data_IF_055879104559
#
_entry.id   IF_055879104559
#
_cell.length_a   1.000
_cell.length_b   1.000
_cell.length_c   1.000
_cell.angle_alpha   90.00
_cell.angle_beta   90.00
_cell.angle_gamma   90.00
#
_symmetry.space_group_name_H-M   'P 1'
#
loop_
_entity.id
_entity.type
_entity.pdbx_description
1 polymer ?
#
# COMPACT_ATOMS: atom_id res chain seq x y z
N UNK A 1 34.13 17.99 -34.14
CA UNK A 1 32.34 17.53 -33.84
C UNK A 1 33.13 16.12 -34.13
N UNK A 2 33.49 15.51 -35.38
CA UNK A 2 33.36 14.32 -36.03
C UNK A 2 33.79 13.17 -35.44
N UNK A 3 35.25 13.67 -34.48
CA UNK A 3 36.24 12.60 -33.99
C UNK A 3 35.45 12.33 -32.71
N UNK A 4 35.21 13.39 -32.02
CA UNK A 4 34.04 13.40 -30.42
C UNK A 4 32.28 12.40 -30.44
N UNK A 5 32.14 12.38 -32.28
CA UNK A 5 30.78 12.14 -32.25
C UNK A 5 30.59 9.91 -32.34
N UNK A 6 32.39 9.68 -32.60
CA UNK A 6 32.71 8.58 -32.83
C UNK A 6 33.20 8.13 -31.17
N UNK A 7 33.85 9.02 -30.89
CA UNK A 7 34.74 8.46 -29.62
C UNK A 7 34.69 8.73 -28.42
N UNK A 8 33.33 9.44 -28.31
CA UNK A 8 32.99 10.19 -26.96
C UNK A 8 33.43 11.27 -26.74
N UNK A 9 33.23 11.81 -25.67
CA UNK A 9 33.52 13.18 -24.94
C UNK A 9 33.34 14.38 -25.28
N UNK A 10 31.90 14.94 -26.04
CA UNK A 10 31.44 16.24 -26.42
C UNK A 10 31.47 16.91 -25.36
N UNK A 11 30.67 18.25 -25.14
CA UNK A 11 30.62 18.98 -24.04
C UNK A 11 28.77 18.69 -23.89
N UNK A 12 28.16 18.26 -24.81
CA UNK A 12 26.94 17.39 -24.59
C UNK A 12 26.70 16.07 -23.70
N UNK A 13 27.76 15.29 -24.20
CA UNK A 13 28.49 14.05 -22.78
C UNK A 13 28.65 14.14 -21.11
N UNK A 14 29.05 15.13 -21.41
CA UNK A 14 29.60 15.63 -19.70
C UNK A 14 28.01 16.24 -19.36
N UNK A 15 27.53 17.15 -20.09
CA UNK A 15 25.73 17.67 -18.93
C UNK A 15 25.43 16.54 -18.99
N UNK A 16 24.71 15.74 -19.90
CA UNK A 16 24.23 14.57 -19.71
C UNK A 16 24.53 13.80 -18.92
N UNK A 17 26.05 13.05 -18.60
CA UNK A 17 26.17 12.52 -16.81
C UNK A 17 26.00 13.50 -16.11
N UNK A 18 26.40 14.67 -16.03
CA UNK A 18 25.79 15.70 -15.02
C UNK A 18 24.89 15.46 -14.51
N UNK A 19 23.70 15.61 -15.54
CA UNK A 19 22.18 15.33 -14.88
C UNK A 19 21.68 13.97 -14.18
N UNK A 20 22.23 13.17 -15.11
CA UNK A 20 21.90 11.66 -14.61
C UNK A 20 22.73 11.64 -13.42
N UNK A 21 23.81 11.89 -12.94
CA UNK A 21 24.40 12.18 -11.67
C UNK A 21 23.73 12.47 -10.69
N UNK A 22 23.20 13.88 -11.31
CA UNK A 22 22.28 14.79 -10.65
C UNK A 22 20.92 14.13 -9.95
N UNK A 23 20.37 12.98 -11.28
CA UNK A 23 19.08 12.24 -10.87
C UNK A 23 19.32 11.52 -9.38
N UNK A 24 20.50 10.66 -9.99
CA UNK A 24 20.78 9.35 -9.45
C UNK A 24 21.02 9.82 -7.86
N UNK A 25 21.85 11.38 -7.22
CA UNK A 25 21.63 11.93 -6.35
C UNK A 25 20.20 12.08 -5.78
N UNK A 26 19.16 12.88 -6.29
CA UNK A 26 17.69 12.57 -5.89
C UNK A 26 17.31 11.47 -5.70
N UNK A 27 17.53 10.53 -6.30
CA UNK A 27 16.67 9.29 -6.07
C UNK A 27 17.65 8.85 -4.81
N UNK A 28 18.71 8.60 -4.42
CA UNK A 28 18.85 8.45 -3.29
C UNK A 28 18.25 8.98 -2.18
N UNK A 29 18.73 10.95 -2.17
CA UNK A 29 17.67 11.64 -1.14
C UNK A 29 16.27 10.85 -0.70
N UNK A 30 15.56 10.82 -2.19
CA UNK A 30 14.56 10.33 -1.74
C UNK A 30 13.80 8.80 -1.02
N UNK A 31 14.73 8.16 -1.55
CA UNK A 31 14.95 6.61 -1.12
C UNK A 31 15.35 6.75 0.78
N UNK A 32 16.18 7.56 0.89
CA UNK A 32 16.42 7.59 1.89
C UNK A 32 15.76 8.33 3.28
N UNK A 33 15.36 9.22 3.05
CA UNK A 33 14.23 10.61 3.57
C UNK A 33 13.39 9.59 4.12
N UNK A 34 12.59 8.84 3.82
CA UNK A 34 11.75 8.19 4.71
C UNK A 34 12.09 7.38 6.32
N UNK A 35 13.33 6.87 5.80
CA UNK A 35 14.13 6.24 7.22
C UNK A 35 15.18 7.19 8.03
N UNK A 36 15.16 8.11 7.50
CA UNK A 36 15.72 9.23 8.24
C UNK A 36 14.96 9.99 9.35
N UNK A 37 13.45 10.42 8.30
CA UNK A 37 13.19 11.35 9.14
C UNK A 37 11.61 10.89 10.32
N UNK A 38 11.06 9.74 9.33
CA UNK A 38 10.01 9.10 10.30
C UNK A 38 10.17 7.54 10.83
N UNK A 39 11.49 7.69 11.37
CA UNK A 39 12.15 6.54 12.19
C UNK A 39 11.40 5.69 11.90
N UNK A 40 11.38 4.53 11.35
CA UNK A 40 10.24 3.86 10.59
C UNK A 40 10.87 2.74 10.93
N UNK A 41 10.08 1.66 11.97
CA UNK A 41 10.95 0.54 12.39
C UNK A 41 11.09 -0.44 11.05
N UNK A 42 12.21 -0.79 11.02
CA UNK A 42 12.50 -1.93 9.98
C UNK A 42 11.46 -3.09 9.69
N UNK A 43 10.51 -3.14 9.21
CA UNK A 43 9.91 -4.52 8.75
C UNK A 43 10.84 -6.09 8.02
N UNK A 44 10.89 -6.47 9.04
CA UNK A 44 11.62 -7.86 8.68
C UNK A 44 11.13 -8.61 7.15
N UNK A 45 10.46 -7.65 6.68
CA UNK A 45 9.02 -8.27 5.51
C UNK A 45 9.95 -8.10 4.22
N UNK A 46 9.90 -9.21 3.37
CA UNK A 46 10.42 -9.39 1.89
C UNK A 46 9.92 -8.10 1.19
N UNK A 47 8.97 -7.27 1.11
CA UNK A 47 8.22 -6.19 0.56
C UNK A 47 9.41 -5.06 0.66
N UNK A 48 10.15 -5.13 1.67
CA UNK A 48 11.09 -3.87 1.96
C UNK A 48 12.14 -4.21 0.85
N UNK A 49 12.67 -5.47 0.32
CA UNK A 49 13.84 -5.32 -0.21
C UNK A 49 13.99 -5.39 -1.44
N UNK A 50 12.14 -4.92 -2.21
CA UNK A 50 11.99 -4.58 -3.47
C UNK A 50 12.71 -3.12 -3.67
N UNK A 51 12.36 -2.15 -3.42
CA UNK A 51 12.50 -0.87 -3.79
C UNK A 51 14.27 -0.31 -3.66
N UNK A 52 14.82 -1.05 -2.93
CA UNK A 52 16.44 -1.25 -2.88
C UNK A 52 16.95 -1.96 -3.82
N UNK A 53 16.37 -3.27 -4.26
CA UNK A 53 16.74 -3.73 -5.60
C UNK A 53 16.71 -2.74 -7.13
N UNK A 54 15.44 -1.88 -6.75
CA UNK A 54 15.25 -0.87 -7.82
C UNK A 54 15.91 0.31 -7.66
N UNK A 55 16.69 0.71 -7.00
CA UNK A 55 17.72 1.56 -6.60
C UNK A 55 18.91 0.97 -7.14
N UNK A 56 19.05 0.22 -7.07
CA UNK A 56 20.62 -0.59 -7.57
C UNK A 56 20.42 -0.98 -8.96
N UNK A 57 18.86 -1.38 -9.09
CA UNK A 57 19.04 -1.00 -10.91
C UNK A 57 19.01 -0.05 -11.54
N UNK A 58 18.00 0.97 -10.94
CA UNK A 58 18.40 2.52 -11.47
C UNK A 58 19.67 2.76 -11.51
N UNK A 59 20.69 2.52 -11.09
CA UNK A 59 22.12 2.76 -10.32
C UNK A 59 22.94 1.87 -11.98
N UNK A 60 22.30 0.64 -12.20
CA UNK A 60 23.34 -0.31 -13.28
C UNK A 60 22.90 0.17 -14.64
N UNK A 61 21.66 0.29 -14.64
CA UNK A 61 20.94 1.28 -15.95
C UNK A 61 21.53 2.31 -16.55
N UNK A 62 21.69 3.39 -15.86
CA UNK A 62 22.42 4.63 -15.81
C UNK A 62 23.94 4.60 -15.92
N UNK A 63 24.91 3.56 -15.53
CA UNK A 63 26.20 3.33 -15.23
C UNK A 63 26.11 2.31 -17.52
N UNK A 64 25.35 1.44 -17.48
CA UNK A 64 25.38 0.68 -18.08
C UNK A 64 25.24 1.39 -19.71
N UNK A 65 24.04 3.00 -19.45
CA UNK A 65 24.02 3.58 -20.95
C UNK A 65 25.41 4.19 -21.01
N UNK A 66 25.87 4.89 -20.16
CA UNK A 66 27.27 5.84 -20.12
C UNK A 66 28.09 4.96 -20.69
N UNK A 67 28.75 3.38 -20.70
CA UNK A 67 29.72 2.62 -20.66
C UNK A 67 29.53 2.00 -22.07
N UNK A 68 28.19 1.69 -22.43
CA UNK A 68 27.66 0.80 -23.59
C UNK A 68 27.94 2.01 -24.71
N UNK A 69 26.97 3.61 -24.54
CA UNK A 69 27.35 4.34 -25.52
C UNK A 69 28.38 5.67 -25.78
N UNK A 70 29.66 4.85 -24.98
CA UNK A 70 30.85 5.86 -25.24
C UNK A 70 30.80 7.43 -24.88
N UNK A 71 30.44 7.62 -23.86
CA UNK A 71 30.22 9.10 -23.51
C UNK A 71 31.40 9.28 -22.99
N UNK A 72 32.35 8.47 -22.51
CA UNK A 72 33.63 9.04 -22.06
C UNK A 72 34.62 8.33 -23.30
N UNK A 73 35.82 8.75 -23.18
CA UNK A 73 36.66 8.48 -24.20
C UNK A 73 37.40 7.49 -23.41
N UNK A 74 37.19 6.18 -23.13
CA UNK A 74 37.54 5.10 -22.78
C UNK A 74 38.61 4.74 -23.78
N UNK A 75 40.10 3.81 -23.73
CA UNK A 75 40.22 3.30 -24.29
C UNK A 75 40.00 1.59 -23.60
N UNK A 76 39.29 1.04 -24.19
CA UNK A 76 38.81 -0.11 -24.04
C UNK A 76 40.19 -1.54 -23.34
N UNK A 77 40.66 -1.45 -22.01
CA UNK A 77 42.21 -2.05 -22.03
C UNK A 77 41.77 -3.25 -20.90
N UNK A 78 40.81 -3.13 -20.39
CA UNK A 78 40.21 -3.98 -18.83
C UNK A 78 39.22 -4.71 -19.67
N UNK A 79 38.85 -6.03 -19.02
CA UNK A 79 37.63 -7.06 -19.25
C UNK A 79 36.06 -6.27 -19.18
N UNK A 80 36.25 -5.64 -17.97
CA UNK A 80 34.98 -4.89 -17.57
C UNK A 80 34.68 -3.67 -18.24
N UNK A 81 35.26 -2.87 -19.09
CA UNK A 81 35.03 -2.47 -20.00
C UNK A 81 34.18 -3.18 -21.84
N UNK A 82 34.27 -4.02 -21.11
CA UNK A 82 33.77 -5.05 -22.04
C UNK A 82 32.54 -4.45 -23.07
N UNK A 83 31.95 -4.34 -23.86
CA UNK A 83 30.74 -3.65 -24.27
C UNK A 83 29.48 -4.90 -24.00
N UNK A 84 29.81 -6.62 -23.73
CA UNK A 84 29.09 -7.62 -23.76
C UNK A 84 28.23 -7.28 -22.01
N UNK A 85 29.33 -6.78 -20.96
CA UNK A 85 28.55 -6.62 -19.66
C UNK A 85 27.84 -5.96 -19.34
N UNK A 86 28.11 -4.34 -19.91
CA UNK A 86 27.17 -3.45 -20.29
C UNK A 86 26.02 -3.32 -21.06
N UNK A 87 26.49 -3.48 -22.25
CA UNK A 87 25.36 -3.57 -22.93
C UNK A 87 24.01 -4.78 -22.93
N UNK A 88 24.63 -6.15 -22.97
CA UNK A 88 24.07 -7.68 -22.75
C UNK A 88 23.47 -7.44 -20.78
N UNK A 89 24.23 -7.54 -20.38
CA UNK A 89 24.19 -7.59 -18.54
C UNK A 89 23.80 -6.39 -17.92
N UNK A 90 24.24 -5.34 -18.11
CA UNK A 90 24.07 -4.10 -17.85
C UNK A 90 22.71 -3.82 -17.80
N UNK A 91 22.21 -3.32 -19.44
CA UNK A 91 21.35 -3.00 -19.39
C UNK A 91 19.56 -3.51 -19.78
N UNK A 92 19.83 -5.05 -20.07
CA UNK A 92 19.53 -5.93 -20.05
C UNK A 92 18.51 -6.55 -18.95
N UNK A 93 19.30 -7.64 -18.26
CA UNK A 93 18.61 -8.00 -16.59
C UNK A 93 19.12 -7.20 -15.72
N UNK A 94 20.18 -6.80 -15.53
CA UNK A 94 20.42 -5.85 -13.97
C UNK A 94 20.02 -4.74 -13.94
N UNK A 95 19.48 -3.80 -15.12
CA UNK A 95 19.38 -2.65 -15.62
C UNK A 95 17.50 -2.90 -15.31
N UNK A 96 16.72 -2.83 -17.21
CA UNK A 96 15.72 -2.69 -17.05
C UNK A 96 14.83 -3.89 -16.66
N UNK A 97 15.20 -4.83 -16.90
CA UNK A 97 15.01 -6.07 -16.50
C UNK A 97 14.54 -6.08 -15.20
N UNK A 98 15.98 -6.14 -14.29
CA UNK A 98 15.33 -5.86 -12.91
C UNK A 98 14.25 -5.14 -12.66
N UNK A 99 14.26 -3.76 -12.95
CA UNK A 99 13.11 -2.72 -12.77
C UNK A 99 11.71 -3.29 -12.92
N UNK A 100 11.66 -3.69 -14.51
CA UNK A 100 10.42 -4.06 -14.47
C UNK A 100 9.86 -5.23 -14.11
N UNK A 101 10.68 -6.27 -13.83
CA UNK A 101 10.34 -7.98 -13.29
C UNK A 101 9.95 -7.47 -12.04
N UNK A 102 10.65 -6.32 -11.02
CA UNK A 102 10.29 -6.09 -9.56
C UNK A 102 8.55 -5.40 -9.83
N UNK A 103 8.18 -4.93 -10.79
CA UNK A 103 6.89 -4.15 -10.67
C UNK A 103 5.87 -4.98 -11.18
N UNK A 104 5.89 -6.18 -11.95
CA UNK A 104 5.56 -7.00 -12.03
C UNK A 104 5.69 -8.29 -11.04
N UNK A 105 6.43 -8.33 -9.71
CA UNK A 105 6.28 -9.05 -8.89
C UNK A 105 5.34 -7.88 -8.18
N UNK A 106 5.77 -6.73 -7.92
CA UNK A 106 4.66 -5.92 -6.82
C UNK A 106 3.08 -5.59 -7.38
N UNK A 107 3.12 -5.73 -8.92
CA UNK A 107 1.18 -5.93 -8.87
C UNK A 107 0.69 -6.67 -8.90
N UNK A 108 1.71 -8.57 -8.94
CA UNK A 108 1.09 -9.62 -8.93
C UNK A 108 1.01 -9.66 -7.14
N UNK A 109 1.53 -9.34 -6.40
CA UNK A 109 1.36 -9.20 -4.88
C UNK A 109 0.24 -8.43 -4.60
N UNK A 110 -0.63 -7.35 -5.55
CA UNK A 110 -1.12 -6.51 -4.85
C UNK A 110 -3.10 -7.66 -5.73
N UNK A 111 -2.21 -8.33 -7.03
CA UNK A 111 -3.38 -9.32 -8.04
C UNK A 111 -3.95 -10.17 -6.65
N UNK A 112 -2.80 -11.10 -6.12
CA UNK A 112 -2.98 -12.13 -5.01
C UNK A 112 -3.70 -12.10 -4.17
N UNK A 113 -3.34 -10.29 -3.30
CA UNK A 113 -3.95 -9.80 -2.13
C UNK A 113 -5.35 -9.62 -2.69
N UNK A 114 -5.86 -8.69 -3.29
CA UNK A 114 -7.20 -7.86 -3.91
C UNK A 114 -8.21 -8.76 -4.51
N UNK A 115 -7.34 -9.66 -5.73
CA UNK A 115 -8.14 -10.55 -6.71
C UNK A 115 -8.42 -11.77 -5.92
N UNK A 116 -7.49 -12.64 -5.90
CA UNK A 116 -7.70 -14.20 -5.51
C UNK A 116 -8.08 -14.08 -3.83
N UNK A 117 -7.76 -12.81 -3.08
CA UNK A 117 -8.29 -12.77 -1.81
C UNK A 117 -6.90 -13.61 -0.88
N UNK A 118 -6.17 -14.02 -1.63
CA UNK A 118 -5.13 -14.63 -0.84
C UNK A 118 -3.85 -14.19 -0.96
N UNK A 119 -2.69 -14.86 -0.03
CA UNK A 119 -1.55 -14.28 0.37
C UNK A 119 -0.74 -14.84 -1.23
N UNK A 120 0.01 -14.09 -1.69
CA UNK A 120 0.65 -14.67 -2.73
C UNK A 120 1.52 -16.10 -2.33
N UNK A 121 1.52 -17.34 -3.29
CA UNK A 121 1.43 -18.75 -3.48
C UNK A 121 3.12 -18.56 -2.97
N UNK A 122 3.73 -17.94 -3.76
CA UNK A 122 5.53 -17.69 -4.07
C UNK A 122 5.78 -16.26 -3.55
N UNK A 123 6.62 -16.54 -2.49
CA UNK A 123 7.11 -15.20 -1.89
C UNK A 123 7.99 -14.69 -2.96
N UNK A 124 7.62 -13.23 -2.74
CA UNK A 124 8.72 -12.05 -3.81
C UNK A 124 10.10 -12.47 -4.08
N UNK A 125 11.21 -13.06 -3.08
CA UNK A 125 12.47 -13.50 -3.64
C UNK A 125 12.72 -14.42 -3.84
N UNK A 126 11.98 -15.85 -3.96
CA UNK A 126 11.58 -16.74 -5.19
C UNK A 126 10.75 -16.39 -6.84
N UNK A 127 9.69 -15.48 -6.54
CA UNK A 127 9.17 -15.14 -8.02
C UNK A 127 9.91 -14.19 -8.41
N UNK A 128 10.44 -12.93 -8.02
CA UNK A 128 11.48 -12.24 -8.84
C UNK A 128 12.48 -13.15 -9.65
N UNK A 129 13.79 -13.71 -9.12
CA UNK A 129 14.63 -14.56 -10.21
C UNK A 129 13.67 -15.14 -10.97
N UNK A 130 12.15 -15.97 -10.97
CA UNK A 130 11.78 -16.65 -11.78
C UNK A 130 11.53 -15.87 -13.50
N UNK A 131 10.78 -14.69 -12.22
CA UNK A 131 10.13 -13.39 -13.64
C UNK A 131 11.64 -13.05 -14.43
N UNK A 132 12.62 -12.85 -14.04
CA UNK A 132 14.19 -12.32 -14.30
C UNK A 132 14.59 -13.58 -15.19
N UNK A 133 14.58 -14.90 -14.98
CA UNK A 133 14.81 -15.64 -15.74
C UNK A 133 15.15 -15.41 -17.70
N UNK A 134 14.07 -15.19 -17.95
CA UNK A 134 13.95 -15.10 -19.62
C UNK A 134 15.22 -13.79 -20.10
N UNK A 135 15.47 -13.04 -19.06
CA UNK A 135 16.55 -11.75 -19.51
C UNK A 135 17.38 -12.22 -19.22
N UNK A 136 17.92 -13.62 -18.09
CA UNK A 136 19.45 -13.99 -17.67
C UNK A 136 19.47 -15.08 -19.15
N UNK A 137 18.57 -15.59 -19.54
CA UNK A 137 18.59 -16.64 -20.85
C UNK A 137 19.08 -15.92 -22.01
N UNK A 138 18.31 -14.55 -22.38
CA UNK A 138 18.70 -13.43 -23.57
C UNK A 138 20.13 -13.00 -24.00
N UNK A 139 20.31 -12.59 -22.30
CA UNK A 139 21.71 -11.91 -22.21
C UNK A 139 22.90 -13.11 -22.52
N UNK A 140 22.73 -14.02 -22.10
CA UNK A 140 23.87 -15.72 -21.86
C UNK A 140 23.89 -15.50 -23.73
N UNK A 141 22.80 -16.31 -24.22
CA UNK A 141 22.64 -16.06 -25.56
C UNK A 141 23.44 -15.35 -26.69
N UNK A 142 22.94 -13.75 -26.09
CA UNK A 142 23.88 -12.45 -27.24
C UNK A 142 25.37 -12.67 -26.54
N UNK A 143 25.99 -13.08 -25.21
CA UNK A 143 27.41 -13.75 -24.76
C UNK A 143 27.99 -14.29 -25.51
N UNK A 144 27.28 -15.52 -25.78
CA UNK A 144 27.51 -16.68 -26.56
C UNK A 144 27.80 -16.62 -28.19
N UNK A 145 26.83 -15.91 -28.18
CA UNK A 145 26.69 -15.83 -30.05
C UNK A 145 27.65 -14.60 -30.23
N UNK A 146 27.98 -13.67 -29.31
CA UNK A 146 28.72 -12.51 -29.67
C UNK A 146 28.38 -11.89 -31.14
N UNK A 147 27.05 -10.83 -31.18
CA UNK A 147 26.56 -9.91 -32.39
C UNK A 147 26.52 -8.83 -31.91
N UNK A 148 27.60 -8.39 -31.07
CA UNK A 148 27.75 -6.90 -30.99
C UNK A 148 28.89 -6.25 -31.03
N UNK A 149 28.63 -5.16 -32.03
CA UNK A 149 29.70 -4.48 -32.72
C UNK A 149 31.19 -3.55 -31.81
N UNK A 150 31.98 -3.29 -32.19
CA UNK A 150 33.20 -2.52 -31.41
C UNK A 150 32.50 -1.37 -30.82
N UNK A 151 31.51 -0.76 -31.46
CA UNK A 151 30.29 0.25 -30.94
C UNK A 151 29.41 -0.13 -30.10
N UNK A 152 29.48 -1.17 -29.97
CA UNK A 152 28.18 -1.80 -29.19
C UNK A 152 26.84 -2.22 -29.57
N UNK A 153 26.61 -1.79 -31.31
CA UNK A 153 25.53 -1.80 -31.73
C UNK A 153 25.54 -3.21 -31.96
N UNK A 154 24.00 -3.65 -32.10
CA UNK A 154 23.33 -4.88 -32.71
C UNK A 154 22.89 -4.80 -33.58
N UNK A 155 22.69 -5.81 -34.71
CA UNK A 155 22.25 -5.50 -35.69
C UNK A 155 20.50 -5.86 -35.55
N UNK A 156 19.54 -5.54 -36.61
CA UNK A 156 18.35 -5.45 -36.22
C UNK A 156 17.77 -7.09 -36.28
N UNK A 157 18.72 -7.87 -36.41
CA UNK A 157 17.90 -9.84 -36.37
C UNK A 157 17.73 -9.64 -34.56
N UNK A 158 18.49 -9.04 -34.06
CA UNK A 158 19.05 -9.34 -32.62
C UNK A 158 17.92 -8.42 -31.77
N UNK A 159 18.02 -7.24 -32.33
CA UNK A 159 17.55 -6.13 -31.44
C UNK A 159 16.14 -6.33 -31.67
N UNK A 160 15.20 -6.60 -32.71
CA UNK A 160 14.01 -7.50 -32.66
C UNK A 160 13.41 -8.32 -31.82
N UNK A 161 13.96 -9.07 -31.43
CA UNK A 161 14.11 -10.13 -30.27
C UNK A 161 14.22 -9.10 -28.77
N UNK A 162 15.10 -8.81 -28.67
CA UNK A 162 15.18 -7.95 -27.12
C UNK A 162 13.96 -6.95 -27.19
N UNK A 163 13.87 -6.30 -28.06
CA UNK A 163 12.04 -5.06 -28.64
C UNK A 163 10.91 -5.86 -27.83
N UNK A 164 11.02 -7.13 -28.68
CA UNK A 164 9.82 -8.01 -28.47
C UNK A 164 9.51 -8.65 -27.07
N UNK A 165 10.69 -8.62 -26.25
CA UNK A 165 10.80 -9.22 -24.60
C UNK A 165 10.39 -8.29 -23.75
N UNK A 166 11.09 -6.86 -24.02
CA UNK A 166 10.44 -5.72 -23.60
C UNK A 166 8.96 -5.15 -23.71
N UNK A 167 8.67 -5.58 -24.67
CA UNK A 167 7.11 -4.99 -25.12
C UNK A 167 6.31 -6.44 -24.27
N UNK A 168 6.57 -7.61 -24.62
CA UNK A 168 5.89 -8.42 -23.36
C UNK A 168 5.82 -8.74 -22.04
N UNK A 169 6.61 -8.19 -21.74
CA UNK A 169 6.57 -7.86 -19.91
C UNK A 169 6.03 -6.34 -19.75
N UNK A 170 5.99 -5.68 -20.52
CA UNK A 170 4.72 -4.51 -20.43
C UNK A 170 3.26 -4.70 -20.65
N UNK A 171 3.32 -5.91 -21.87
CA UNK A 171 2.04 -6.78 -21.83
C UNK A 171 1.54 -7.29 -20.42
N UNK A 172 2.39 -7.80 -19.83
CA UNK A 172 2.53 -8.99 -18.78
C UNK A 172 1.47 -7.55 -17.83
N UNK A 173 2.14 -6.45 -17.65
CA UNK A 173 2.18 -5.59 -16.20
C UNK A 173 0.75 -4.76 -16.64
N UNK A 174 0.31 -4.67 -18.25
CA UNK A 174 -0.82 -4.04 -18.39
C UNK A 174 -1.95 -5.34 -17.59
N UNK A 175 -1.88 -6.73 -18.23
CA UNK A 175 -2.59 -8.13 -17.85
C UNK A 175 -2.55 -7.77 -16.70
N UNK A 176 -1.93 -7.66 -15.58
CA UNK A 176 -2.23 -7.80 -14.33
C UNK A 176 -2.38 -6.84 -13.64
N UNK A 177 -2.22 -5.24 -14.18
CA UNK A 177 -2.62 -4.37 -13.44
C UNK A 177 -4.17 -3.83 -13.70
N UNK A 178 -4.27 -4.91 -15.23
CA UNK A 178 -6.17 -4.01 -15.93
C UNK A 178 -6.99 -5.57 -15.13
N UNK A 179 -6.32 -6.51 -14.52
CA UNK A 179 -7.06 -8.07 -13.66
C UNK A 179 -7.31 -7.42 -12.26
N UNK A 180 -6.79 -5.96 -12.34
CA UNK A 180 -7.01 -5.57 -10.90
C UNK A 180 -7.64 -3.93 -10.78
N UNK A 181 -8.11 -3.55 -11.89
CA UNK A 181 -8.90 -2.40 -12.39
C UNK A 181 -10.65 -2.38 -11.76
N UNK A 182 -11.01 -3.29 -11.39
CA UNK A 182 -12.32 -3.18 -10.87
C UNK A 182 -12.25 -2.69 -9.63
N UNK A 183 -11.76 -3.31 -8.77
CA UNK A 183 -11.28 -3.28 -7.66
C UNK A 183 -11.05 -1.70 -6.82
N UNK A 184 -12.03 -0.90 -6.48
CA UNK A 184 -12.13 0.45 -5.88
C UNK A 184 -11.15 0.55 -4.70
N UNK A 185 -9.78 0.76 -5.36
CA UNK A 185 -8.54 0.75 -4.24
C UNK A 185 -9.28 2.71 -3.92
N UNK A 186 -8.96 2.48 -2.08
CA UNK A 186 -9.47 3.24 -1.22
C UNK A 186 -7.48 4.70 -1.51
N UNK A 187 -6.82 3.54 -2.16
CA UNK A 187 -5.01 4.31 -2.27
C UNK A 187 -5.33 4.15 -3.43
N UNK A 188 -4.28 5.61 -4.22
CA UNK A 188 -3.67 5.92 -5.26
C UNK A 188 -2.62 4.91 -5.62
N UNK A 189 -2.54 3.11 -5.34
CA UNK A 189 -1.23 2.85 -5.64
C UNK A 189 -1.72 1.77 -7.21
N UNK A 190 -3.20 1.74 -7.88
CA UNK A 190 -3.51 1.53 -9.10
C UNK A 190 -3.52 2.30 -10.25
N UNK A 191 -3.15 3.63 -9.83
CA UNK A 191 -3.08 5.16 -10.49
C UNK A 191 -1.76 5.11 -10.68
N UNK A 192 -0.83 4.82 -9.48
CA UNK A 192 0.42 4.54 -9.86
C UNK A 192 1.22 3.40 -10.21
N UNK A 193 0.85 2.31 -10.28
CA UNK A 193 1.30 0.90 -11.30
C UNK A 193 0.62 1.72 -12.93
N UNK A 194 -0.74 2.21 -13.19
CA UNK A 194 -0.67 2.63 -14.64
C UNK A 194 0.25 3.84 -15.01
N UNK A 195 0.96 4.70 -14.10
CA UNK A 195 1.79 5.72 -14.31
C UNK A 195 3.02 4.94 -14.78
N UNK A 196 3.35 4.06 -13.92
CA UNK A 196 4.42 2.89 -14.19
C UNK A 196 5.13 1.97 -15.19
N UNK A 197 3.47 1.75 -15.84
CA UNK A 197 3.49 1.25 -17.30
C UNK A 197 3.44 2.36 -18.21
N UNK A 198 3.18 3.86 -18.13
CA UNK A 198 3.20 4.52 -18.97
C UNK A 198 4.67 4.69 -18.84
N UNK A 199 5.27 5.04 -17.85
CA UNK A 199 7.08 5.41 -18.19
C UNK A 199 7.40 4.50 -18.74
N UNK A 200 7.23 2.73 -18.39
CA UNK A 200 7.75 1.89 -18.93
C UNK A 200 7.94 2.16 -20.48
N UNK A 201 6.15 1.86 -20.80
CA UNK A 201 6.17 2.03 -22.27
C UNK A 201 6.88 3.34 -23.17
N UNK A 202 6.78 4.38 -22.28
CA UNK A 202 7.55 5.85 -23.10
C UNK A 202 9.42 5.03 -23.17
N UNK A 203 9.73 4.53 -22.16
CA UNK A 203 11.18 4.31 -22.49
C UNK A 203 11.66 3.27 -23.56
N UNK A 204 10.62 2.44 -23.45
CA UNK A 204 10.50 1.59 -24.60
C UNK A 204 10.82 2.09 -25.74
N UNK A 205 10.04 3.31 -25.93
CA UNK A 205 9.54 4.02 -27.63
C UNK A 205 10.90 5.04 -27.50
N UNK A 206 11.60 5.70 -26.22
CA UNK A 206 12.85 6.33 -26.52
C UNK A 206 13.85 5.49 -26.96
N UNK A 207 13.96 4.43 -26.25
CA UNK A 207 15.17 3.60 -26.89
C UNK A 207 14.99 2.83 -28.23
N UNK A 208 13.87 2.75 -28.90
CA UNK A 208 14.13 2.11 -29.76
C UNK A 208 14.18 3.11 -31.12
N UNK A 209 13.64 4.25 -30.80
CA UNK A 209 13.76 6.28 -31.31
C UNK A 209 15.22 5.81 -31.57
N UNK A 210 15.97 6.18 -30.31
CA UNK A 210 17.09 6.36 -30.22
C UNK A 210 18.17 5.26 -30.75
N UNK A 211 17.83 4.55 -30.71
CA UNK A 211 18.77 2.82 -31.68
C UNK A 211 18.11 3.01 -33.49
N UNK A 212 17.07 3.42 -33.81
CA UNK A 212 16.95 3.72 -35.40
C UNK A 212 17.42 4.92 -35.39
N UNK A 213 17.55 6.01 -34.94
CA UNK A 213 17.98 7.15 -35.29
C UNK A 213 19.31 7.01 -35.39
N UNK A 214 20.10 5.75 -34.89
CA UNK A 214 21.54 5.68 -35.04
C UNK A 214 22.05 4.69 -35.65
N UNK A 215 20.80 3.57 -36.43
CA UNK A 215 21.13 2.72 -37.50
C UNK A 215 21.00 3.51 -38.64
N UNK A 216 20.08 4.35 -39.10
CA UNK A 216 19.52 4.72 -40.38
C UNK A 216 20.65 5.95 -40.74
N UNK A 217 21.09 6.66 -39.70
CA UNK A 217 21.63 7.76 -39.87
C UNK A 217 22.96 7.83 -39.74
N UNK A 218 23.99 6.78 -39.63
CA UNK A 218 25.10 6.14 -38.80
C UNK A 218 25.91 7.80 -39.76
N UNK A 219 25.67 8.00 -40.85
CA UNK A 219 26.32 9.04 -41.94
C UNK A 219 26.27 10.62 -41.11
N UNK A 220 25.54 11.09 -40.34
CA UNK A 220 25.09 12.68 -39.41
C UNK A 220 25.75 11.94 -38.08
N UNK A 221 27.04 12.86 -38.13
CA UNK A 221 27.91 12.46 -36.47
C UNK A 221 26.91 14.11 -35.83
N UNK A 222 26.19 14.73 -35.85
CA UNK A 222 25.46 15.72 -35.22
C UNK A 222 24.29 15.27 -34.53
N UNK A 223 23.82 13.95 -35.35
CA UNK A 223 22.27 13.88 -34.40
C UNK A 223 22.70 12.35 -34.03
N UNK A 224 23.83 11.37 -34.05
CA UNK A 224 24.22 10.52 -32.86
C UNK A 224 24.63 11.27 -31.66
N UNK A 225 25.46 12.12 -31.66
CA UNK A 225 25.30 13.07 -30.61
C UNK A 225 24.31 13.87 -29.99
N UNK A 226 23.38 14.09 -30.42
CA UNK A 226 21.65 14.66 -29.85
C UNK A 226 21.01 13.26 -29.69
N UNK A 227 21.17 12.29 -30.48
CA UNK A 227 20.45 10.46 -29.97
C UNK A 227 20.66 10.44 -28.87
N UNK A 228 22.66 10.39 -28.43
CA UNK A 228 22.92 9.62 -27.00
C UNK A 228 22.31 10.39 -26.19
N UNK A 229 22.79 12.28 -25.95
CA UNK A 229 22.34 13.15 -25.49
C UNK A 229 20.97 12.97 -24.89
N UNK A 230 20.20 12.56 -25.79
CA UNK A 230 18.63 12.35 -25.45
C UNK A 230 18.48 11.14 -24.69
N UNK A 231 19.01 10.04 -24.81
CA UNK A 231 18.79 9.20 -24.69
C UNK A 231 18.81 8.99 -23.20
N UNK A 232 20.05 9.69 -22.78
CA UNK A 232 20.61 9.43 -21.20
C UNK A 232 19.26 10.38 -20.35
N UNK A 233 19.49 11.43 -20.77
CA UNK A 233 18.81 12.32 -19.79
C UNK A 233 17.64 11.85 -19.66
N UNK A 234 16.51 11.30 -20.82
CA UNK A 234 15.31 10.74 -20.92
C UNK A 234 14.80 9.90 -19.87
N UNK A 235 16.40 8.51 -19.76
CA UNK A 235 16.49 7.28 -19.13
C UNK A 235 16.79 7.68 -17.73
N UNK A 236 16.80 9.28 -17.29
CA UNK A 236 17.23 10.05 -16.09
C UNK A 236 16.02 9.98 -15.36
N UNK A 237 15.36 11.28 -16.27
CA UNK A 237 13.58 11.67 -16.13
C UNK A 237 12.95 10.52 -15.38
N UNK A 238 12.81 9.25 -16.21
CA UNK A 238 11.85 8.21 -16.56
C UNK A 238 12.52 7.28 -14.99
N UNK A 239 13.72 7.37 -14.55
CA UNK A 239 14.08 6.29 -13.50
C UNK A 239 13.58 6.94 -12.37
N UNK A 240 14.10 8.55 -12.50
CA UNK A 240 13.35 9.36 -11.63
C UNK A 240 11.68 9.25 -11.09
N UNK A 241 11.06 9.26 -12.42
CA UNK A 241 9.26 9.01 -12.19
C UNK A 241 8.93 7.57 -11.63
N UNK A 242 9.90 6.66 -12.46
CA UNK A 242 10.02 5.40 -12.14
C UNK A 242 9.81 4.76 -10.47
N UNK A 243 10.69 5.44 -9.85
CA UNK A 243 10.75 5.50 -8.35
C UNK A 243 10.16 6.26 -7.45
N UNK A 244 9.46 7.26 -7.77
CA UNK A 244 9.08 8.03 -7.56
C UNK A 244 7.24 7.78 -7.26
N UNK A 245 7.03 7.13 -8.20
CA UNK A 245 6.01 6.32 -8.65
C UNK A 245 5.61 5.10 -7.41
N UNK A 246 6.82 4.10 -7.01
CA UNK A 246 6.95 3.25 -6.53
C UNK A 246 7.33 3.32 -4.85
N UNK A 247 7.72 5.10 -4.44
CA UNK A 247 8.32 5.33 -2.99
C UNK A 247 6.97 5.88 -2.28
N UNK A 248 6.74 6.62 -2.96
CA UNK A 248 4.81 7.29 -2.44
C UNK A 248 3.93 6.99 -1.81
N UNK A 249 3.63 5.54 -2.14
CA UNK A 249 2.30 5.11 -0.91
C UNK A 249 2.40 4.06 -0.36
N UNK A 250 2.93 2.50 -0.28
CA UNK A 250 2.87 1.46 0.65
C UNK A 250 3.74 2.10 1.69
N UNK A 251 4.71 2.73 2.16
CA UNK A 251 5.04 3.37 3.56
C UNK A 251 4.57 4.34 3.73
N UNK A 252 4.87 5.52 3.13
CA UNK A 252 3.83 6.70 3.67
C UNK A 252 2.26 6.54 4.28
N UNK A 253 1.27 5.54 3.32
CA UNK A 253 0.42 4.90 3.71
C UNK A 253 0.54 4.04 4.84
N UNK A 254 1.59 3.31 5.16
CA UNK A 254 1.34 2.86 6.51
C UNK A 254 2.36 3.71 7.55
N UNK A 255 2.75 4.69 6.97
CA UNK A 255 3.10 5.94 8.40
C UNK A 255 1.60 6.78 8.64
N UNK A 256 0.62 6.82 7.34
CA UNK A 256 0.07 7.76 7.54
C UNK A 256 -1.22 6.88 8.19
N UNK A 257 -1.48 5.49 8.42
CA UNK A 257 -2.56 4.91 8.57
C UNK A 257 -1.58 4.88 10.17
N UNK A 258 -0.72 4.52 10.33
CA UNK A 258 0.25 4.74 11.87
C UNK A 258 -0.47 6.12 12.95
N UNK A 259 0.27 7.21 11.97
CA UNK A 259 0.23 8.18 12.30
C UNK A 259 -1.57 8.74 12.54
N UNK A 260 -2.05 8.23 11.38
CA UNK A 260 -3.68 9.19 11.76
C UNK A 260 -4.58 7.79 12.35
N UNK A 261 -4.07 6.99 12.38
CA UNK A 261 -5.23 5.48 13.78
C UNK A 261 -4.71 6.58 14.89
N UNK A 262 -3.17 7.25 15.02
CA UNK A 262 -3.33 7.80 16.17
C UNK A 262 -3.46 8.52 16.67
N UNK A 263 -4.16 9.39 15.70
CA UNK A 263 -4.42 11.20 16.30
C UNK A 263 -6.13 10.98 15.50
N UNK A 264 -6.99 10.10 14.70
CA UNK A 264 -7.99 10.70 14.17
C UNK A 264 -9.45 9.41 14.15
N UNK A 265 -8.99 8.02 14.44
CA UNK A 265 -9.45 6.78 14.93
C UNK A 265 -9.66 6.54 15.99
N UNK A 266 -10.59 6.09 16.84
CA UNK A 266 -10.23 5.53 17.72
C UNK A 266 -10.14 4.08 17.60
N UNK A 267 -11.19 3.17 16.86
CA UNK A 267 -11.09 1.65 16.07
C UNK A 267 -10.81 1.43 14.77
N UNK A 268 -10.32 0.14 14.14
CA UNK A 268 -10.21 -0.01 12.70
C UNK A 268 -11.52 0.10 11.94
N UNK A 269 -12.03 -0.54 12.64
CA UNK A 269 -14.01 -0.58 12.23
C UNK A 269 -14.14 0.77 11.49
N UNK A 270 -13.42 1.83 12.60
CA UNK A 270 -14.14 3.21 12.09
C UNK A 270 -13.50 4.11 10.79
N UNK A 271 -12.20 3.50 11.13
CA UNK A 271 -11.27 3.61 9.56
C UNK A 271 -11.31 2.99 8.59
N UNK A 272 -12.39 1.79 8.51
CA UNK A 272 -13.05 0.95 7.66
C UNK A 272 -14.51 2.06 7.36
N UNK A 273 -14.68 2.89 7.80
CA UNK A 273 -16.00 2.91 7.92
C UNK A 273 -17.50 2.15 8.04
N UNK A 274 -16.96 1.28 8.99
CA UNK A 274 -18.22 0.75 9.37
C UNK A 274 -19.01 1.71 10.06
N UNK A 275 -20.43 1.80 9.73
CA UNK A 275 -21.23 2.45 10.62
C UNK A 275 -21.08 2.20 12.17
N UNK A 276 -20.78 3.08 12.94
CA UNK A 276 -20.93 2.92 14.21
C UNK A 276 -22.43 2.84 14.49
N UNK A 277 -22.89 1.64 14.89
CA UNK A 277 -24.43 1.18 14.96
C UNK A 277 -25.01 2.07 16.28
N UNK A 278 -24.72 3.04 16.95
CA UNK A 278 -24.63 4.13 18.19
C UNK A 278 -25.23 5.90 17.34
N UNK A 279 -25.24 6.27 16.04
CA UNK A 279 -25.90 7.42 16.11
C UNK A 279 -27.34 7.13 15.42
N UNK A 280 -27.82 6.25 15.22
CA UNK A 280 -29.24 5.84 14.66
C UNK A 280 -29.61 4.56 15.36
N UNK A 281 -29.42 4.29 16.74
CA UNK A 281 -30.18 3.21 17.28
C UNK A 281 -30.74 4.06 18.44
N UNK A 282 -32.11 4.90 18.19
CA UNK A 282 -32.76 4.91 19.61
C UNK A 282 -33.89 3.44 20.59
N UNK A 283 -32.71 2.43 20.04
CA UNK A 283 -33.60 0.98 20.70
C UNK A 283 -32.48 0.00 20.49
N UNK A 284 -31.89 0.60 22.04
CA UNK A 284 -31.14 -0.86 22.77
C UNK A 284 -32.21 -1.34 23.44
N UNK A 285 -32.39 -2.58 23.55
CA UNK A 285 -33.54 -2.83 25.00
C UNK A 285 -32.64 -2.50 26.33
N UNK A 286 -33.39 -1.86 26.78
CA UNK A 286 -33.32 -1.27 28.73
C UNK A 286 -33.94 -2.74 28.99
N UNK A 287 -33.64 -3.93 29.13
CA UNK A 287 -32.91 -5.08 29.31
C UNK A 287 -32.12 -5.16 30.42
N UNK A 288 -32.54 -4.95 32.08
CA UNK A 288 -31.92 -5.54 32.83
C UNK A 288 -30.75 -6.35 32.89
N UNK A 289 -29.74 -6.09 32.84
CA UNK A 289 -28.67 -7.77 32.33
C UNK A 289 -28.66 -8.90 33.47
N UNK A 290 -29.01 -9.87 33.01
CA UNK A 290 -29.09 -11.23 34.37
C UNK A 290 -27.67 -11.77 34.20
N UNK A 291 -27.24 -12.03 35.35
CA UNK A 291 -25.63 -12.34 35.61
C UNK A 291 -25.85 -13.99 34.94
N UNK A 292 -26.82 -14.82 35.18
CA UNK A 292 -26.69 -15.49 34.55
C UNK A 292 -27.54 -16.33 33.32
N UNK A 293 -26.78 -15.23 32.61
CA UNK A 293 -26.94 -15.45 30.86
C UNK A 293 -25.40 -15.82 30.75
N UNK A 294 -25.21 -16.31 29.16
CA UNK A 294 -23.87 -16.83 29.17
C UNK A 294 -23.34 -15.71 28.57
N UNK A 295 -21.92 -15.43 29.10
CA UNK A 295 -21.01 -14.10 28.88
C UNK A 295 -21.07 -13.95 27.38
N UNK A 296 -21.06 -14.47 26.33
CA UNK A 296 -20.93 -14.69 24.91
C UNK A 296 -21.95 -13.81 24.72
N UNK A 297 -23.62 -13.75 25.03
CA UNK A 297 -24.65 -12.66 24.46
C UNK A 297 -24.72 -11.65 25.32
N UNK A 298 -24.02 -11.57 26.65
CA UNK A 298 -23.72 -10.46 27.26
C UNK A 298 -22.88 -9.59 26.29
N UNK A 299 -21.95 -9.81 26.01
CA UNK A 299 -20.87 -9.20 25.22
C UNK A 299 -21.01 -8.48 23.75
N UNK A 300 -22.35 -8.95 23.12
CA UNK A 300 -22.95 -8.32 22.09
C UNK A 300 -23.27 -7.09 22.77
N UNK A 301 -23.80 -6.94 23.74
CA UNK A 301 -24.55 -5.62 24.42
C UNK A 301 -23.41 -4.92 24.32
N UNK A 302 -23.11 -3.69 23.69
CA UNK A 302 -22.25 -2.56 23.95
C UNK A 302 -21.50 -1.72 24.80
N UNK A 303 -23.05 -1.55 25.70
CA UNK A 303 -22.61 -0.72 27.00
C UNK A 303 -21.98 -1.65 28.08
N UNK A 304 -22.28 -2.99 28.02
CA UNK A 304 -21.76 -3.92 29.04
C UNK A 304 -20.82 -4.24 29.05
N UNK A 305 -19.99 -4.49 27.26
CA UNK A 305 -18.98 -4.70 26.66
C UNK A 305 -18.00 -3.97 27.42
N UNK A 306 -18.29 -2.31 26.84
CA UNK A 306 -17.43 -1.21 27.49
C UNK A 306 -17.29 -1.57 28.66
N UNK A 307 -18.41 -1.69 29.91
CA UNK A 307 -17.73 -1.97 30.78
C UNK A 307 -16.83 -2.87 31.26
N UNK A 308 -17.17 -3.66 30.77
CA UNK A 308 -16.57 -5.49 31.11
C UNK A 308 -14.93 -4.96 30.38
N UNK A 309 -14.48 -4.40 29.26
CA UNK A 309 -13.56 -4.29 28.82
C UNK A 309 -12.50 -3.04 29.94
N UNK A 310 -13.24 -1.89 30.57
CA UNK A 310 -12.85 -1.12 31.69
C UNK A 310 -12.15 -1.52 32.52
N UNK A 311 -13.20 -2.91 33.21
CA UNK A 311 -12.52 -3.74 34.59
C UNK A 311 -11.53 -4.39 33.83
N UNK A 312 -11.42 -5.04 32.49
CA UNK A 312 -10.46 -6.41 32.25
C UNK A 312 -9.49 -5.28 31.95
N UNK A 313 -8.88 -4.19 31.60
CA UNK A 313 -8.02 -3.27 31.40
C UNK A 313 -7.42 -3.05 32.70
N UNK A 314 -8.27 -2.65 33.71
CA UNK A 314 -7.97 -2.55 35.36
C UNK A 314 -6.92 -3.99 35.74
N UNK A 315 -7.33 -4.96 35.17
CA UNK A 315 -6.77 -6.30 35.67
C UNK A 315 -5.76 -6.63 34.37
N UNK A 316 -5.24 -5.57 34.09
CA UNK A 316 -3.97 -6.19 32.92
C UNK A 316 -4.24 -7.70 31.97
N UNK A 317 -5.61 -7.05 31.36
CA UNK A 317 -6.47 -8.78 31.06
C UNK A 317 -7.21 -8.15 29.80
N UNK A 318 -6.90 -7.27 29.80
CA UNK A 318 -8.01 -6.23 28.60
C UNK A 318 -7.67 -6.75 27.06
N UNK A 319 -6.90 -7.45 26.81
CA UNK A 319 -6.52 -7.88 25.04
C UNK A 319 -7.26 -8.97 24.99
N UNK A 320 -8.07 -9.58 25.87
CA UNK A 320 -8.89 -10.75 25.83
C UNK A 320 -10.38 -10.14 25.22
N UNK A 321 -10.98 -8.53 25.96
CA UNK A 321 -11.86 -7.99 25.44
C UNK A 321 -12.09 -7.14 24.15
N UNK A 322 -10.36 -6.54 24.06
CA UNK A 322 -10.49 -5.65 22.95
C UNK A 322 -10.10 -6.63 21.58
N UNK A 323 -9.72 -7.94 21.92
CA UNK A 323 -9.46 -9.00 20.99
C UNK A 323 -11.10 -9.18 20.52
N UNK A 324 -11.97 -10.15 20.87
CA UNK A 324 -13.63 -10.02 20.88
C UNK A 324 -14.24 -9.19 20.33
N UNK A 325 -14.05 -7.41 20.86
CA UNK A 325 -14.46 -6.53 20.15
C UNK A 325 -14.23 -6.44 18.50
N UNK A 326 -13.03 -6.28 18.31
CA UNK A 326 -12.18 -6.26 16.77
C UNK A 326 -12.63 -7.42 16.00
N UNK A 327 -13.14 -8.98 16.52
CA UNK A 327 -13.36 -10.02 16.02
C UNK A 327 -14.90 -9.75 15.16
N UNK A 328 -15.70 -9.15 16.49
CA UNK A 328 -17.15 -8.77 16.51
C UNK A 328 -17.48 -7.59 15.22
N UNK A 329 -16.75 -6.31 15.29
CA UNK A 329 -16.50 -5.49 14.00
C UNK A 329 -16.24 -6.35 13.03
N UNK A 330 -15.47 -7.28 12.62
CA UNK A 330 -15.16 -8.25 11.65
C UNK A 330 -15.72 -8.75 11.02
N UNK A 331 -16.77 -9.28 12.12
CA UNK A 331 -18.12 -9.97 11.46
C UNK A 331 -19.54 -9.14 11.36
N UNK A 332 -19.06 -7.57 11.24
CA UNK A 332 -20.41 -6.95 10.98
C UNK A 332 -19.85 -6.39 9.40
N UNK A 333 -18.69 -6.82 9.21
CA UNK A 333 -18.90 -6.39 7.70
C UNK A 333 -19.09 -7.46 6.44
N UNK A 334 -20.04 -7.15 5.46
CA UNK A 334 -20.41 -8.21 4.85
C UNK A 334 -19.36 -9.26 4.07
N UNK A 335 -20.00 -10.38 3.16
CA UNK A 335 -18.63 -11.46 3.14
C UNK A 335 -18.54 -10.84 1.68
N UNK A 336 -19.08 -10.68 0.83
CA UNK A 336 -19.26 -9.58 -0.52
C UNK A 336 -17.99 -9.07 -0.50
N UNK A 337 -17.58 -8.16 1.07
CA UNK A 337 -16.20 -7.19 1.11
C UNK A 337 -15.43 -8.25 1.48
N UNK A 338 -14.72 -8.60 0.93
CA UNK A 338 -13.57 -9.36 1.44
C UNK A 338 -12.30 -8.54 1.77
N UNK A 339 -12.57 -6.92 1.18
CA UNK A 339 -11.12 -6.50 0.61
C UNK A 339 -11.21 -5.66 2.48
N UNK A 340 -12.31 -5.45 2.92
CA UNK A 340 -12.42 -4.79 4.20
C UNK A 340 -12.26 -6.07 5.50
N UNK A 341 -12.92 -6.89 4.98
CA UNK A 341 -12.14 -8.26 5.83
C UNK A 341 -11.00 -8.55 5.80
N UNK A 342 -10.11 -8.52 4.55
CA UNK A 342 -8.63 -8.83 4.70
C UNK A 342 -8.09 -7.91 5.40
N UNK A 343 -8.24 -6.87 5.39
CA UNK A 343 -7.39 -5.57 5.98
C UNK A 343 -7.83 -5.35 7.41
N UNK A 344 -9.04 -6.04 8.27
CA UNK A 344 -9.35 -5.99 9.38
C UNK A 344 -8.72 -7.15 10.17
N UNK A 345 -8.46 -8.60 9.23
CA UNK A 345 -8.04 -9.77 9.99
C UNK A 345 -6.59 -9.74 9.97
N UNK A 346 -6.10 -9.27 8.91
CA UNK A 346 -5.01 -8.72 9.05
C UNK A 346 -4.04 -7.84 10.47
N UNK A 347 -5.01 -6.62 10.23
CA UNK A 347 -4.95 -5.99 11.87
C UNK A 347 -4.63 -6.53 12.96
N UNK A 348 -5.93 -7.78 13.02
CA UNK A 348 -6.11 -8.17 14.81
C UNK A 348 -5.29 -9.26 14.40
N UNK A 349 -4.83 -10.08 13.08
CA UNK A 349 -3.11 -10.88 13.33
C UNK A 349 -1.76 -10.13 13.79
N UNK A 350 -2.10 -9.42 13.67
CA UNK A 350 -0.82 -8.15 13.53
C UNK A 350 -0.62 -7.67 15.26
N UNK A 351 -1.59 -7.25 15.88
CA UNK A 351 -2.24 -6.72 16.93
C UNK A 351 -2.15 -7.66 18.23
N UNK A 352 -2.87 -9.22 17.63
CA UNK A 352 -3.05 -9.74 18.58
C UNK A 352 -3.09 -11.05 18.62
N UNK A 353 -2.40 -12.02 17.38
CA UNK A 353 -1.76 -13.36 17.11
C UNK A 353 -0.46 -13.53 16.97
N UNK A 354 0.14 -12.36 16.38
CA UNK A 354 1.61 -12.61 16.13
C UNK A 354 2.07 -12.52 17.96
N UNK A 355 3.30 -14.13 17.82
CA UNK A 355 4.24 -13.83 19.27
C UNK A 355 4.82 -12.75 18.57
N UNK A 356 5.09 -12.01 20.73
CA UNK A 356 5.54 -10.67 21.25
C UNK A 356 4.35 -9.84 20.33
N UNK A 357 3.39 -9.65 20.11
CA UNK A 357 2.71 -8.46 19.88
C UNK A 357 2.04 -7.67 21.14
N UNK A 358 2.46 -6.69 21.22
CA UNK A 358 1.77 -5.63 22.09
C UNK A 358 0.29 -6.24 22.93
N UNK A 359 -0.32 -6.85 22.65
CA UNK A 359 -1.79 -7.17 23.07
C UNK A 359 -2.01 -8.38 22.61
N UNK A 360 -1.26 -9.60 22.68
CA UNK A 360 -0.75 -10.75 22.63
C UNK A 360 -1.73 -11.37 23.01
N UNK A 361 -2.88 -12.24 22.53
CA UNK A 361 -3.91 -12.83 23.37
C UNK A 361 -3.18 -14.38 23.62
N UNK A 362 -3.63 -15.02 25.15
CA UNK A 362 -3.47 -16.45 25.46
C UNK A 362 -4.61 -17.46 24.63
N UNK A 363 -4.08 -17.72 23.34
CA UNK A 363 -4.45 -18.87 22.51
C UNK A 363 -3.25 -19.87 22.43
N UNK A 364 -4.51 -20.93 22.24
CA UNK A 364 -3.33 -22.31 22.00
C UNK A 364 -2.72 -21.93 20.79
N UNK A 365 -1.32 -23.09 20.92
CA UNK A 365 -0.78 -23.27 19.72
C UNK A 365 -1.58 -23.26 18.17
N UNK A 366 -2.05 -24.77 18.19
CA UNK A 366 -3.26 -25.12 17.15
C UNK A 366 -3.97 -23.94 16.46
N UNK A 367 -4.76 -23.06 17.33
CA UNK A 367 -5.79 -22.26 16.83
C UNK A 367 -4.65 -20.81 16.53
N UNK A 368 -3.78 -20.71 16.50
CA UNK A 368 -3.17 -19.61 16.55
C UNK A 368 -1.59 -20.22 15.09
N UNK A 369 -1.55 -20.88 15.30
CA UNK A 369 -0.83 -21.93 13.86
C UNK A 369 -1.89 -21.96 12.62
N UNK A 370 -3.11 -22.23 12.65
CA UNK A 370 -4.87 -22.19 12.22
C UNK A 370 -4.54 -20.65 11.09
N UNK A 371 -4.73 -20.31 12.30
CA UNK A 371 -4.49 -18.52 11.85
C UNK A 371 -3.61 -18.19 10.87
N UNK A 372 -2.65 -18.33 11.38
CA UNK A 372 -1.22 -17.85 10.22
C UNK A 372 -0.63 -18.84 9.22
N UNK A 373 -1.38 -20.15 8.88
CA UNK A 373 -0.89 -20.89 7.61
C UNK A 373 -2.22 -20.63 7.15
N UNK A 374 -3.06 -19.92 7.23
CA UNK A 374 -4.33 -19.85 6.49
C UNK A 374 -4.07 -18.68 5.35
N UNK A 375 -4.41 -19.05 3.93
CA UNK A 375 -4.03 -18.40 2.64
C UNK A 375 -5.53 -17.32 2.61
N UNK A 376 -6.20 -17.55 3.25
CA UNK A 376 -7.79 -17.47 2.67
C UNK A 376 -7.85 -16.49 4.02
N UNK A 377 -7.52 -15.00 3.98
CA UNK A 377 -7.86 -14.12 5.22
C UNK A 377 -9.53 -13.32 5.26
N UNK A 378 -10.22 -13.59 4.04
CA UNK A 378 -11.20 -13.15 3.94
C UNK A 378 -12.14 -13.91 4.68
N UNK A 379 -11.88 -15.23 5.07
CA UNK A 379 -13.35 -16.14 5.65
C UNK A 379 -13.73 -16.06 6.59
N UNK A 380 -15.29 -16.01 7.22
CA UNK A 380 -16.20 -15.69 7.73
C UNK A 380 -15.62 -16.06 9.35
N UNK A 381 -15.55 -17.43 9.63
CA UNK A 381 -14.93 -18.22 10.64
C UNK A 381 -13.69 -18.51 10.89
N UNK A 382 -12.90 -17.10 10.22
CA UNK A 382 -10.92 -17.56 10.68
C UNK A 382 -10.58 -17.10 11.79
N UNK A 383 -11.42 -16.35 12.96
CA UNK A 383 -10.90 -16.35 14.13
C UNK A 383 -12.22 -17.56 15.63
N UNK A 384 -12.76 -18.39 15.03
CA UNK A 384 -13.63 -18.81 15.57
C UNK A 384 -12.85 -19.64 16.61
N UNK A 385 -12.65 -20.50 16.28
CA UNK A 385 -11.48 -21.18 17.44
C UNK A 385 -10.77 -20.71 18.48
N UNK A 386 -10.01 -19.95 17.83
CA UNK A 386 -9.50 -18.54 19.08
C UNK A 386 -10.36 -17.60 19.97
N UNK A 387 -11.45 -17.12 19.26
CA UNK A 387 -12.67 -16.31 19.59
C UNK A 387 -13.37 -17.70 20.75
N UNK A 388 -13.48 -18.90 20.89
CA UNK A 388 -14.09 -19.51 21.76
C UNK A 388 -13.23 -19.79 23.09
N UNK A 389 -11.99 -19.88 22.45
CA UNK A 389 -11.13 -20.20 23.63
C UNK A 389 -10.89 -18.99 24.23
N UNK A 390 -10.76 -17.85 24.32
CA UNK A 390 -10.88 -16.44 24.72
C UNK A 390 -11.97 -16.29 25.02
N UNK A 391 -13.35 -16.36 24.81
CA UNK A 391 -14.49 -16.68 25.45
C UNK A 391 -14.28 -17.43 26.72
N UNK A 392 -13.92 -18.58 26.57
CA UNK A 392 -13.81 -19.56 27.91
C UNK A 392 -12.76 -18.85 28.84
N UNK A 393 -11.57 -18.06 28.60
CA UNK A 393 -10.62 -17.73 29.52
C UNK A 393 -11.14 -16.63 30.25
N UNK A 394 -12.03 -15.75 29.22
CA UNK A 394 -12.92 -14.69 30.20
C UNK A 394 -13.82 -15.01 31.23
N UNK A 395 -14.55 -16.08 30.58
CA UNK A 395 -15.71 -16.85 31.91
C UNK A 395 -14.80 -17.29 33.12
N UNK A 396 -13.45 -17.42 32.48
CA UNK A 396 -13.18 -18.78 33.88
C UNK A 396 -12.12 -17.96 34.87
N UNK A 397 -11.84 -16.47 34.17
CA UNK A 397 -10.78 -15.71 35.04
C UNK A 397 -11.15 -13.92 35.17
N UNK A 398 -12.07 -13.82 34.65
CA UNK A 398 -12.35 -12.47 34.52
C UNK A 398 -14.03 -12.06 35.05
N UNK A 399 -14.93 -13.34 34.48
CA UNK A 399 -16.43 -12.83 34.65
C UNK A 399 -16.95 -12.90 36.41
N UNK A 400 -16.52 -14.12 37.22
CA UNK A 400 -16.61 -13.60 38.31
C UNK A 400 -16.52 -12.43 39.09
N UNK A 401 -14.92 -12.07 39.34
CA UNK A 401 -14.00 -10.75 39.64
C UNK A 401 -15.18 -9.98 39.00
N UNK A 402 -15.50 -9.70 38.04
CA UNK A 402 -16.36 -8.38 37.43
C UNK A 402 -17.61 -8.24 37.83
N UNK A 403 -18.45 -9.67 38.35
CA UNK A 403 -19.78 -9.21 39.26
C UNK A 403 -19.69 -8.60 40.31
N UNK A 404 -18.59 -8.95 40.95
CA UNK A 404 -18.41 -8.15 42.09
C UNK A 404 -17.78 -7.09 42.30
N UNK A 405 -17.11 -6.69 41.26
CA UNK A 405 -16.45 -5.17 40.90
C UNK A 405 -17.35 -3.89 40.82
N UNK A 406 -16.49 -2.51 41.36
CA UNK A 406 -17.07 -1.45 41.44
C UNK A 406 -17.62 -1.17 39.90
N UNK A 407 -17.22 -1.55 38.64
CA UNK A 407 -17.15 -1.70 37.05
C UNK A 407 -18.71 -2.19 37.14
N UNK A 408 -18.89 -3.47 37.78
CA UNK A 408 -20.19 -4.12 37.03
C UNK A 408 -21.49 -3.39 38.43
N UNK A 409 -21.16 -2.89 39.34
CA UNK A 409 -21.77 -1.96 40.12
C UNK A 409 -22.46 -0.31 39.85
N UNK A 410 -21.06 0.41 39.14
CA UNK A 410 -21.37 1.54 38.58
C UNK A 410 -22.37 1.45 37.38
N UNK A 411 -21.90 0.03 36.27
CA UNK A 411 -22.52 -0.29 35.47
C UNK A 411 -24.42 -0.33 35.64
N UNK A 412 -24.51 -1.16 36.71
CA UNK A 412 -25.97 -1.45 37.16
C UNK A 412 -26.45 -0.13 37.57
N UNK A 413 -26.32 1.10 38.32
CA UNK A 413 -26.42 2.41 38.62
C UNK A 413 -26.89 3.26 37.43
N UNK A 414 -25.42 3.10 36.63
CA UNK A 414 -25.86 4.18 35.53
C UNK A 414 -26.92 3.85 34.78
N UNK A 415 -27.64 1.97 34.77
CA UNK A 415 -28.79 1.24 33.76
C UNK A 415 -29.91 1.38 34.46
N UNK A 416 -29.99 1.68 36.08
CA UNK A 416 -31.19 1.99 36.59
C UNK A 416 -31.76 3.77 36.64
N UNK A 417 -30.85 4.31 36.52
CA UNK A 417 -30.93 5.94 36.34
C UNK A 417 -31.64 6.12 35.27
N UNK A 418 -31.10 5.76 34.07
CA UNK A 418 -31.56 5.95 32.93
C UNK A 418 -33.14 4.73 32.48
N UNK A 419 -33.50 4.16 33.31
CA UNK A 419 -34.55 3.17 33.15
C UNK A 419 -35.83 4.60 34.16
N UNK A 420 -35.65 5.08 35.02
CA UNK A 420 -36.14 6.19 35.49
C UNK A 420 -36.06 7.02 34.75
N UNK A 421 -35.40 8.17 34.22
CA UNK A 421 -35.23 9.19 33.81
C UNK A 421 -36.65 8.71 32.25
N UNK A 422 -36.27 7.69 31.37
CA UNK A 422 -37.22 7.11 30.54
C UNK A 422 -38.53 6.87 30.83
N UNK A 423 -38.99 6.73 32.26
CA UNK A 423 -39.84 6.35 32.82
C UNK A 423 -40.77 7.70 33.16
N UNK A 424 -40.16 8.68 33.83
CA UNK A 424 -40.43 9.95 34.14
C UNK A 424 -40.91 10.80 32.85
N UNK A 425 -39.91 10.64 31.37
CA UNK A 425 -40.23 11.63 30.17
C UNK A 425 -41.34 10.53 29.73
N UNK A 426 -42.00 9.65 29.81
CA UNK A 426 -43.14 8.50 29.71
C UNK A 426 -44.32 8.75 30.58
N UNK A 427 -43.68 9.73 31.40
CA UNK A 427 -45.26 10.01 32.62
C UNK A 427 -45.55 11.79 32.33
N UNK A 428 -44.65 12.57 31.98
CA UNK A 428 -44.75 13.85 31.33
C UNK A 428 -45.02 14.19 30.24
N UNK A 429 -45.08 13.29 29.10
CA UNK A 429 -45.41 12.88 27.96
C UNK A 429 -47.05 12.93 27.09
N UNK A 430 -47.80 12.62 28.27
CA UNK A 430 -49.41 12.20 28.18
C UNK A 430 -50.34 13.34 29.02
N UNK A 431 -50.34 14.57 28.45
CA UNK A 431 -50.98 15.70 29.06
C UNK A 431 -50.65 17.00 28.24
N UNK A 432 -50.82 17.07 27.23
CA UNK A 432 -51.41 18.40 26.11
C UNK A 432 -52.25 17.91 25.39
N UNK A 433 -53.24 18.39 25.49
CA UNK A 433 -54.20 18.53 24.17
C UNK A 433 -54.39 20.09 23.93
N UNK A 434 -54.60 20.15 22.57
CA UNK A 434 -54.28 21.62 21.70
C UNK A 434 -55.44 22.36 21.68
N UNK A 435 -54.84 23.20 22.48
CA UNK A 435 -55.27 24.68 22.28
C UNK A 435 -54.85 25.79 21.83
N UNK A 436 -54.40 25.74 20.40
CA UNK A 436 -54.68 27.27 19.63
C UNK A 436 -54.49 28.26 20.44
N UNK A 437 -53.55 29.26 20.33
CA UNK A 437 -53.56 30.97 20.46
C UNK A 437 -52.15 31.24 19.74
N UNK A 438 -52.12 31.67 18.80
CA UNK A 438 -51.33 32.83 18.35
C UNK A 438 -51.39 34.21 19.13
N UNK A 439 -50.51 34.65 19.69
CA UNK A 439 -50.09 36.08 19.82
C UNK A 439 -49.06 36.17 19.39
N UNK A 440 -48.85 37.05 18.74
CA UNK A 440 -46.97 37.44 18.14
C UNK A 440 -47.14 38.99 18.93
N UNK A 441 -45.62 39.59 19.48
CA UNK A 441 -45.11 40.91 19.54
C UNK A 441 -43.98 40.45 20.02
N UNK A 442 -43.05 40.64 19.29
CA UNK A 442 -41.90 42.35 19.06
C UNK A 442 -41.80 42.63 20.40
N UNK A 443 -40.04 42.18 20.71
CA UNK A 443 -38.84 43.04 20.47
C UNK A 443 -38.16 42.62 21.60
N UNK A 444 -37.11 42.17 21.45
CA UNK A 444 -35.53 42.32 22.12
C UNK A 444 -34.24 42.53 21.32
N UNK A 445 -33.08 43.47 20.99
CA UNK A 445 -32.75 44.09 20.05
C UNK A 445 -31.36 43.39 19.64
N UNK A 446 -31.07 42.01 19.84
CA UNK A 446 -29.48 41.63 19.72
C UNK A 446 -29.06 40.63 18.66
N UNK A 447 -29.62 40.91 17.70
CA UNK A 447 -29.23 39.55 16.79
C UNK A 447 -28.27 40.47 15.73
N UNK A 448 -27.20 40.27 15.59
CA UNK A 448 -26.78 40.10 13.99
C UNK A 448 -25.98 38.79 13.81
N UNK A 449 -26.72 37.95 13.06
CA UNK A 449 -26.61 36.78 11.81
C UNK A 449 -25.36 35.95 11.81
N UNK A 450 -25.86 35.07 12.16
CA UNK A 450 -25.73 34.29 10.79
C UNK A 450 -24.57 33.96 9.96
N UNK A 451 -23.97 32.74 9.32
CA UNK A 451 -24.45 31.51 8.65
C UNK A 451 -24.42 31.87 7.26
N UNK A 452 -23.54 31.62 6.80
CA UNK A 452 -23.76 31.76 5.13
C UNK A 452 -22.65 30.43 4.74
N UNK A 453 -22.54 29.10 4.50
CA UNK A 453 -23.07 28.03 3.06
C UNK A 453 -23.29 28.40 1.82
N UNK A 454 -22.49 27.98 1.29
CA UNK A 454 -22.65 27.34 -0.31
C UNK A 454 -23.18 28.09 -1.25
N UNK A 455 -22.16 27.72 -2.51
CA UNK A 455 -22.73 27.40 -3.87
C UNK A 455 -23.48 28.35 -4.55
N UNK A 456 -22.93 28.83 -5.97
CA UNK A 456 -23.79 28.22 -6.96
C UNK A 456 -24.04 29.80 -7.92
N UNK A 457 -23.17 29.57 -9.02
CA UNK A 457 -23.55 30.24 -10.51
C UNK A 457 -24.62 31.71 -11.21
N UNK A 458 -23.61 32.46 -11.67
CA UNK A 458 -24.68 33.09 -13.01
C UNK A 458 -25.02 34.16 -12.97
N UNK A 459 -24.35 34.96 -14.17
CA UNK A 459 -24.39 35.44 -14.89
C UNK A 459 -24.70 37.35 -14.55
N UNK A 460 -24.33 38.24 -15.43
CA UNK A 460 -23.77 39.33 -16.16
C UNK A 460 -24.14 40.84 -15.74
N UNK A 461 -23.40 41.36 -16.99
CA UNK A 461 -23.84 42.64 -17.45
C UNK A 461 -22.76 43.87 -16.68
N UNK A 462 -21.54 43.86 -17.12
CA UNK A 462 -21.52 45.36 -17.04
C UNK A 462 -19.79 45.61 -17.84
#
# INVERSE_FOLDING_TARGET
MAECAVEGGCPTDYIAVTVSALSFFLLLIWSIFPFLVHKVPRTKGSSFWIPIIQVVASFILHLSLVISNNYFKFKKRHWWQSCYIWAAWGEGPLGFGLLLSSRITQASQLYFIFVKRRLPLIRSYFFLPIILLPWIVGAAVIHVKKPLSDRCHMGAQWTIPVVCLHAFYVAILVGVTGAVRHIEFRFDELKDLWRGILVSALSIAVWVTAYILDEILDDISWLQVASRFILLVVASILVLAFFSISSSQPLLSQISLRRRESREFRSMGQALGIPDSGVLAMSEPTSRINPNEPLDKLLLNKRFRQSFMAFADSCLAGESVHFFDEVHELSKIPEDDGVRRIYMARHIIEKYIVAGAAMEVNISHRSREEILTTSNLARPDLFHNALNEIVQLMKMNLAKDYWSSMFFLKFQEESDMRSIDHDLDQITGWNYSPRLSSVHSTDDPFHQDHLLKSSGCNDTDS
#
